data_IF_650571563221
#
_entry.id   IF_650571563221
#
_cell.length_a   1.000
_cell.length_b   1.000
_cell.length_c   1.000
_cell.angle_alpha   90.00
_cell.angle_beta   90.00
_cell.angle_gamma   90.00
#
_symmetry.space_group_name_H-M   'P 1'
#
loop_
_entity.id
_entity.type
_entity.pdbx_description
1 polymer ?
#
# COMPACT_ATOMS: atom_id res chain seq x y z
N UNK A 1 10.02 -32.13 36.16
CA UNK A 1 11.27 -31.77 35.23
C UNK A 1 10.41 -31.77 33.75
N UNK A 2 10.19 -31.04 33.33
CA UNK A 2 9.13 -30.93 32.27
C UNK A 2 9.13 -29.03 31.51
N UNK A 3 10.53 -29.32 30.63
CA UNK A 3 10.38 -27.88 30.20
C UNK A 3 11.88 -28.01 28.75
N UNK A 4 11.48 -28.60 28.08
CA UNK A 4 11.89 -28.34 26.49
C UNK A 4 11.07 -28.30 25.20
N UNK A 5 9.64 -28.78 25.17
CA UNK A 5 8.78 -28.70 24.31
C UNK A 5 7.94 -27.67 23.53
N UNK A 6 8.35 -26.53 23.97
CA UNK A 6 7.06 -24.99 23.93
C UNK A 6 8.29 -24.41 22.98
N UNK A 7 9.43 -24.54 22.55
CA UNK A 7 9.84 -23.30 21.98
C UNK A 7 9.99 -23.67 20.00
N UNK A 8 9.38 -24.57 20.07
CA UNK A 8 9.28 -25.23 18.11
C UNK A 8 8.38 -24.63 17.39
N UNK A 9 6.91 -24.24 17.81
CA UNK A 9 6.29 -23.75 17.07
C UNK A 9 5.91 -22.81 16.86
N UNK A 10 7.01 -21.86 17.09
CA UNK A 10 6.98 -20.13 16.18
C UNK A 10 7.70 -19.74 15.17
N UNK A 11 8.72 -20.46 14.56
CA UNK A 11 10.03 -20.62 13.68
C UNK A 11 9.83 -20.81 12.69
N UNK A 12 8.78 -21.18 12.31
CA UNK A 12 8.33 -21.96 10.47
C UNK A 12 7.24 -21.23 10.10
N UNK A 13 6.94 -20.28 10.33
CA UNK A 13 5.78 -18.99 9.66
C UNK A 13 6.49 -17.91 8.96
N UNK A 14 7.81 -17.70 9.02
CA UNK A 14 8.33 -16.48 8.21
C UNK A 14 9.13 -17.15 6.68
N UNK A 15 8.89 -18.19 5.81
CA UNK A 15 8.80 -18.54 4.99
C UNK A 15 8.20 -18.51 4.03
N UNK A 16 8.53 -17.37 2.98
CA UNK A 16 8.01 -16.95 1.59
C UNK A 16 6.49 -17.29 1.34
N UNK A 17 6.05 -16.01 1.30
CA UNK A 17 4.69 -15.32 0.62
C UNK A 17 5.72 -14.16 -0.28
N UNK A 18 5.77 -14.90 -1.87
CA UNK A 18 6.02 -14.02 -2.36
C UNK A 18 5.29 -12.43 -3.16
N UNK A 19 6.16 -11.76 -3.15
CA UNK A 19 6.57 -10.06 -3.46
C UNK A 19 5.63 -9.77 -4.79
N UNK A 20 4.21 -10.92 -4.96
CA UNK A 20 3.53 -10.64 -6.13
C UNK A 20 1.59 -9.90 -5.61
N UNK A 21 1.58 -9.53 -4.19
CA UNK A 21 0.32 -9.68 -3.62
C UNK A 21 0.12 -8.21 -3.45
N UNK A 22 1.00 -7.46 -3.72
CA UNK A 22 1.43 -5.93 -3.16
C UNK A 22 0.09 -4.97 -4.68
N UNK A 23 -1.36 -4.85 -4.43
CA UNK A 23 -2.36 -3.97 -4.85
C UNK A 23 -2.02 -2.66 -4.68
N UNK A 24 -1.26 -1.81 -5.17
CA UNK A 24 -1.07 -0.84 -5.21
C UNK A 24 -2.20 0.26 -6.42
N UNK A 25 -3.07 0.68 -5.98
CA UNK A 25 -3.84 1.17 -6.63
C UNK A 25 -3.52 3.17 -6.79
N UNK A 26 -2.65 3.04 -7.87
CA UNK A 26 -2.76 4.67 -8.59
C UNK A 26 -4.36 5.34 -8.96
N UNK A 27 -4.79 6.32 -8.31
CA UNK A 27 -5.59 7.10 -9.15
C UNK A 27 -6.18 6.92 -10.33
N UNK A 28 -4.53 6.98 -10.99
CA UNK A 28 -4.67 7.35 -12.56
C UNK A 28 -4.89 5.98 -13.59
N UNK A 29 -4.36 4.97 -12.45
CA UNK A 29 -4.47 3.59 -13.34
C UNK A 29 -5.67 3.39 -12.97
N UNK A 30 -6.82 3.68 -12.40
CA UNK A 30 -8.22 3.58 -12.87
C UNK A 30 -9.39 4.46 -14.06
N UNK A 31 -8.55 5.78 -14.16
CA UNK A 31 -9.33 6.10 -15.17
C UNK A 31 -8.92 5.34 -16.43
N UNK A 32 -7.71 5.43 -16.61
CA UNK A 32 -7.32 4.33 -17.96
C UNK A 32 -7.95 2.72 -18.30
N UNK A 33 -8.33 2.48 -17.18
CA UNK A 33 -8.90 1.29 -17.42
C UNK A 33 -10.63 1.50 -17.37
N UNK A 34 -10.68 2.45 -17.53
CA UNK A 34 -12.87 2.72 -17.60
C UNK A 34 -13.51 2.26 -18.83
N UNK A 35 -12.22 1.47 -19.92
CA UNK A 35 -13.11 0.69 -20.97
C UNK A 35 -13.49 -0.59 -20.48
N UNK A 36 -14.70 -0.08 -20.18
CA UNK A 36 -15.93 -1.79 -19.93
C UNK A 36 -15.94 -2.19 -18.52
N UNK A 37 -17.07 -2.26 -18.04
CA UNK A 37 -17.47 -3.02 -17.50
C UNK A 37 -17.60 -4.35 -17.13
N UNK A 38 -17.36 -4.54 -18.95
CA UNK A 38 -17.76 -6.10 -19.28
C UNK A 38 -16.20 -6.83 -19.10
N UNK A 39 -14.98 -6.12 -19.16
CA UNK A 39 -13.54 -6.73 -19.21
C UNK A 39 -12.86 -7.47 -17.66
N UNK A 40 -13.51 -7.15 -16.52
CA UNK A 40 -13.32 -7.14 -15.57
C UNK A 40 -13.06 -8.71 -14.95
N UNK A 41 -14.15 -9.70 -15.30
CA UNK A 41 -14.71 -11.06 -15.01
C UNK A 41 -14.35 -12.15 -16.25
N UNK A 42 -13.51 -11.55 -17.06
CA UNK A 42 -12.76 -12.95 -17.81
C UNK A 42 -12.19 -13.95 -17.01
N UNK A 43 -11.59 -14.96 -16.92
CA UNK A 43 -11.03 -15.40 -16.43
C UNK A 43 -9.53 -15.20 -17.29
N UNK A 44 -8.18 -15.28 -16.69
CA UNK A 44 -7.01 -14.87 -17.17
C UNK A 44 -7.03 -15.65 -18.51
N UNK A 45 -6.62 -15.58 -19.69
CA UNK A 45 -5.84 -16.22 -21.31
C UNK A 45 -5.27 -17.65 -20.98
N UNK A 46 -4.99 -17.91 -19.59
CA UNK A 46 -4.34 -19.11 -19.01
C UNK A 46 -5.39 -20.14 -18.22
N UNK A 47 -6.50 -19.62 -18.12
CA UNK A 47 -7.96 -20.76 -17.53
C UNK A 47 -7.48 -20.38 -15.83
N UNK A 48 -6.86 -19.58 -15.34
CA UNK A 48 -6.49 -19.47 -13.84
C UNK A 48 -7.95 -18.66 -13.65
N UNK A 49 -8.42 -18.55 -12.44
CA UNK A 49 -9.34 -17.87 -11.45
C UNK A 49 -8.26 -16.65 -11.23
N UNK A 50 -8.93 -15.50 -11.52
CA UNK A 50 -8.14 -14.81 -10.85
C UNK A 50 -8.20 -14.31 -9.34
N UNK A 51 -6.71 -14.75 -8.56
CA UNK A 51 -7.13 -14.40 -7.15
C UNK A 51 -8.02 -13.17 -6.84
N UNK A 52 -9.05 -13.06 -5.74
CA UNK A 52 -9.55 -12.40 -5.57
C UNK A 52 -8.71 -11.03 -5.23
N UNK A 53 -8.14 -10.57 -5.85
CA UNK A 53 -7.10 -8.77 -5.74
C UNK A 53 -8.39 -7.54 -5.17
N UNK A 54 -8.16 -7.24 -3.83
CA UNK A 54 -8.94 -6.18 -2.83
C UNK A 54 -9.78 -5.43 -3.73
N UNK A 55 -10.60 -5.53 -4.17
CA UNK A 55 -11.62 -4.74 -4.97
C UNK A 55 -11.48 -3.25 -4.33
N UNK A 56 -10.86 -2.52 -4.53
CA UNK A 56 -10.59 -1.08 -4.36
C UNK A 56 -11.80 0.00 -4.80
N UNK A 57 -12.64 -0.39 -5.64
CA UNK A 57 -14.10 -0.11 -6.07
C UNK A 57 -15.14 -0.29 -4.70
N UNK A 58 -14.71 -1.25 -3.81
CA UNK A 58 -15.71 -1.43 -2.71
C UNK A 58 -14.94 -1.31 -1.22
N UNK A 59 -14.30 -0.02 -1.53
CA UNK A 59 -14.01 0.76 -0.04
C UNK A 59 -14.88 1.16 0.47
N UNK A 60 -15.29 1.13 1.77
CA UNK A 60 -16.51 1.45 2.61
C UNK A 60 -15.66 1.67 4.13
N UNK A 61 -15.99 2.60 4.79
CA UNK A 61 -15.63 2.56 6.31
C UNK A 61 -14.43 3.97 6.14
N UNK A 62 -13.57 3.62 7.43
CA UNK A 62 -12.45 4.58 7.90
C UNK A 62 -11.36 4.34 6.92
N UNK A 63 -11.50 5.84 5.95
CA UNK A 63 -10.11 5.55 5.46
C UNK A 63 -8.94 6.63 5.74
N UNK A 64 -7.77 6.45 6.11
CA UNK A 64 -6.79 7.19 6.79
C UNK A 64 -5.71 7.68 5.90
N UNK A 65 -5.88 9.23 5.53
CA UNK A 65 -5.11 10.07 5.18
C UNK A 65 -3.79 10.30 5.73
N UNK A 66 -2.67 8.94 5.85
CA UNK A 66 -1.42 9.45 6.92
C UNK A 66 -0.74 10.24 6.72
N UNK A 67 -0.31 11.08 7.47
CA UNK A 67 0.58 11.99 7.75
C UNK A 67 2.08 11.49 7.48
N UNK A 68 2.95 12.37 6.53
CA UNK A 68 4.56 11.35 6.72
C UNK A 68 5.41 12.30 7.81
N UNK A 69 5.75 11.67 9.10
CA UNK A 69 6.46 12.25 10.01
C UNK A 69 7.92 12.42 9.20
N UNK A 70 8.78 13.85 10.03
CA UNK A 70 9.66 14.11 9.63
C UNK A 70 10.76 14.16 10.67
N UNK A 71 12.04 14.29 10.66
CA UNK A 71 12.70 14.40 11.51
C UNK A 71 13.18 15.58 11.57
N UNK A 72 14.19 16.38 12.91
CA UNK A 72 14.69 17.86 12.95
C UNK A 72 15.37 18.24 11.81
N UNK A 73 15.77 17.29 11.00
CA UNK A 73 16.42 17.55 10.04
C UNK A 73 16.03 17.70 8.78
N UNK A 74 14.99 17.68 8.82
CA UNK A 74 13.54 17.90 7.23
C UNK A 74 13.66 16.38 6.43
N UNK A 75 14.41 15.27 7.04
CA UNK A 75 14.61 14.29 6.41
C UNK A 75 12.99 13.04 6.88
N UNK A 76 12.81 12.25 6.10
CA UNK A 76 11.17 11.25 6.41
C UNK A 76 11.87 10.38 7.68
N UNK A 77 11.09 10.46 8.58
CA UNK A 77 10.88 9.74 9.98
C UNK A 77 10.33 8.13 9.81
N UNK A 78 11.15 7.42 9.04
CA UNK A 78 10.06 6.04 8.55
C UNK A 78 10.39 5.04 9.59
N UNK A 79 11.17 5.04 10.94
CA UNK A 79 10.22 4.58 12.28
C UNK A 79 9.30 5.12 12.75
N UNK A 80 8.91 5.91 12.60
CA UNK A 80 7.65 6.95 13.29
C UNK A 80 6.29 6.15 12.23
N UNK A 81 6.96 6.34 11.13
CA UNK A 81 5.86 6.46 9.88
C UNK A 81 5.34 4.81 9.90
N UNK A 82 6.38 3.76 10.24
CA UNK A 82 6.02 2.15 10.77
C UNK A 82 5.22 2.50 12.17
N UNK A 83 5.60 3.01 12.98
CA UNK A 83 4.67 3.10 14.07
C UNK A 83 3.42 3.41 14.07
N UNK A 84 3.27 4.81 13.44
CA UNK A 84 1.70 5.19 12.86
C UNK A 84 0.58 4.05 12.03
N UNK A 85 1.75 3.20 11.19
CA UNK A 85 0.83 2.38 10.01
C UNK A 85 0.76 1.53 11.21
N UNK A 86 1.26 0.64 11.92
CA UNK A 86 0.69 -0.20 12.82
C UNK A 86 -0.68 0.19 14.27
N UNK A 87 -0.38 1.57 14.33
CA UNK A 87 -1.41 2.13 15.39
C UNK A 87 -2.78 1.77 14.39
N UNK A 88 -2.36 2.36 12.98
CA UNK A 88 -3.64 2.12 11.95
C UNK A 88 -4.64 1.08 12.31
N UNK A 89 -3.58 -0.01 11.62
CA UNK A 89 -4.16 -1.36 11.43
C UNK A 89 -4.04 -1.94 12.67
N UNK A 90 -3.40 -1.91 13.89
CA UNK A 90 -4.69 -2.38 15.19
C UNK A 90 -5.73 -1.66 15.71
N UNK A 91 -5.69 -0.49 15.42
CA UNK A 91 -7.40 0.64 15.49
C UNK A 91 -8.15 -0.31 14.88
N UNK A 92 -7.98 -1.22 13.34
CA UNK A 92 -9.21 -1.25 12.50
C UNK A 92 -9.32 -0.39 11.90
N UNK A 93 -8.44 0.21 10.70
CA UNK A 93 -9.02 1.32 9.60
C UNK A 93 -9.53 0.43 8.34
N UNK A 94 -9.91 0.90 7.88
CA UNK A 94 -10.41 0.14 6.71
C UNK A 94 -9.95 0.23 5.36
N UNK A 95 -9.28 1.10 5.31
CA UNK A 95 -7.59 1.59 4.43
C UNK A 95 -6.91 2.71 4.92
N UNK A 96 -5.43 2.61 3.97
CA UNK A 96 -4.60 3.48 4.12
C UNK A 96 -4.34 4.22 3.16
N UNK A 97 -4.57 5.70 2.81
CA UNK A 97 -3.90 6.44 1.98
C UNK A 97 -2.82 7.33 2.38
N UNK A 98 -1.78 6.87 1.42
CA UNK A 98 -0.22 7.44 1.36
C UNK A 98 -0.06 8.66 0.61
N UNK A 99 0.70 9.64 0.76
CA UNK A 99 1.17 10.85 -0.06
C UNK A 99 0.06 11.64 -0.55
N UNK A 100 -0.79 11.83 0.19
CA UNK A 100 -2.27 13.24 0.09
C UNK A 100 -1.20 14.11 0.42
N UNK A 101 -2.07 15.26 0.21
CA UNK A 101 -1.52 16.32 1.15
C UNK A 101 -1.77 16.53 2.37
N UNK A 102 -2.31 16.02 3.49
CA UNK A 102 -2.19 15.06 4.86
C UNK A 102 -0.25 14.55 4.79
N UNK A 103 -0.12 13.61 4.11
CA UNK A 103 1.64 12.86 3.99
C UNK A 103 2.55 14.33 3.00
N UNK A 104 2.39 15.60 3.03
CA UNK A 104 3.01 16.52 2.05
C UNK A 104 4.02 16.02 1.15
N UNK A 105 2.89 15.35 0.13
CA UNK A 105 3.96 14.43 -0.90
C UNK A 105 4.04 15.65 -2.08
N UNK A 106 4.22 16.98 -1.75
CA UNK A 106 4.20 18.28 -2.69
C UNK A 106 5.26 18.83 -1.94
N UNK A 107 6.11 18.47 -0.63
CA UNK A 107 7.11 19.09 -0.34
C UNK A 107 8.20 17.89 -0.66
N UNK A 108 8.24 16.89 -1.14
CA UNK A 108 9.16 16.00 -0.33
C UNK A 108 9.76 15.57 -2.20
N UNK A 109 10.83 14.99 -2.26
CA UNK A 109 11.40 14.23 -3.66
C UNK A 109 10.53 13.13 -4.29
N UNK A 110 11.22 13.17 -5.13
CA UNK A 110 10.28 12.06 -5.80
C UNK A 110 11.10 10.52 -5.21
N UNK A 111 12.08 10.55 -4.70
CA UNK A 111 12.64 9.49 -4.17
C UNK A 111 12.01 9.14 -2.45
N UNK A 112 12.05 10.05 -1.90
CA UNK A 112 11.60 10.00 -0.73
C UNK A 112 9.63 9.58 -1.06
N UNK A 113 9.19 9.93 -2.03
CA UNK A 113 7.93 9.85 -2.15
C UNK A 113 7.90 8.04 -2.42
N UNK A 114 8.56 7.62 -3.33
CA UNK A 114 9.28 6.23 -3.85
C UNK A 114 9.26 5.48 -2.79
N UNK A 115 10.34 5.76 -1.80
CA UNK A 115 10.47 5.20 -0.31
C UNK A 115 9.28 4.70 0.61
N UNK A 116 8.77 6.30 1.05
CA UNK A 116 7.81 6.18 1.51
C UNK A 116 6.17 5.14 1.18
N UNK A 117 6.09 5.23 -0.23
CA UNK A 117 5.03 4.31 -0.84
C UNK A 117 5.59 2.69 -0.40
N UNK A 118 6.89 2.47 -0.79
CA UNK A 118 7.42 1.28 -0.61
C UNK A 118 7.13 0.94 0.29
N UNK A 119 7.54 1.64 1.66
CA UNK A 119 7.50 0.95 2.89
C UNK A 119 6.32 0.96 3.54
N UNK A 120 5.25 1.39 3.53
CA UNK A 120 3.74 1.51 3.25
C UNK A 120 3.33 0.08 3.00
N UNK A 121 3.39 -0.24 1.77
CA UNK A 121 2.90 -1.22 0.45
C UNK A 121 3.20 -2.44 1.30
N UNK A 122 4.92 -2.67 1.53
CA UNK A 122 5.67 -3.41 2.20
C UNK A 122 4.93 -4.35 3.43
N UNK A 123 4.83 -3.14 4.53
CA UNK A 123 4.47 -3.11 6.02
C UNK A 123 3.18 -3.59 6.27
N UNK A 124 2.22 -2.93 5.61
CA UNK A 124 0.54 -3.07 5.22
C UNK A 124 0.43 -4.99 4.98
N UNK A 125 0.97 -5.38 4.09
CA UNK A 125 1.72 -6.73 3.54
C UNK A 125 0.25 -7.35 3.13
N UNK A 126 -1.30 -6.43 2.75
CA UNK A 126 -2.21 -7.15 2.28
C UNK A 126 -3.24 -6.70 3.50
N UNK A 127 -3.02 -6.48 4.76
CA UNK A 127 -3.83 -6.63 5.71
C UNK A 127 -4.99 -5.75 5.63
N UNK A 128 -4.61 -4.51 5.74
CA UNK A 128 -5.31 -3.34 4.88
C UNK A 128 -5.28 -2.62 3.21
N UNK A 129 -7.01 -1.92 2.71
CA UNK A 129 -6.28 -1.13 1.27
C UNK A 129 -5.09 -0.56 1.54
N UNK A 130 -4.03 -0.04 0.46
CA UNK A 130 -3.40 0.56 0.26
C UNK A 130 -3.67 1.66 -0.96
N UNK A 131 -3.79 2.67 -0.30
CA UNK A 131 -3.84 3.49 -1.61
C UNK A 131 -2.49 4.39 -2.13
N UNK A 132 -1.84 5.12 -2.69
CA UNK A 132 -0.90 6.07 -2.83
C UNK A 132 -0.99 6.92 -3.79
N UNK A 133 -1.12 8.14 -3.29
CA UNK A 133 -1.27 9.34 -3.78
C UNK A 133 -0.32 10.05 -5.02
N UNK A 134 -0.62 9.70 -6.40
CA UNK A 134 0.39 9.93 -7.46
C UNK A 134 -0.04 11.41 -8.06
N UNK A 135 -0.64 11.76 -7.41
CA UNK A 135 -0.86 13.73 -8.09
C UNK A 135 -0.01 14.43 -8.00
N UNK A 136 0.03 15.26 -9.39
CA UNK A 136 1.06 16.38 -9.93
C UNK A 136 0.42 17.05 -10.38
N UNK A 137 0.55 18.41 -10.58
CA UNK A 137 0.74 19.82 -11.51
C UNK A 137 0.94 19.48 -12.86
N UNK A 138 1.92 18.46 -12.89
CA UNK A 138 2.49 18.04 -14.29
C UNK A 138 1.89 17.08 -14.49
N UNK A 139 0.92 16.82 -16.10
CA UNK A 139 0.76 15.31 -16.54
C UNK A 139 1.37 14.17 -16.38
N UNK A 140 2.64 14.83 -17.25
CA UNK A 140 3.52 13.92 -17.83
C UNK A 140 4.18 13.23 -16.18
N UNK A 141 4.46 13.97 -15.23
CA UNK A 141 4.93 13.15 -13.65
C UNK A 141 3.81 12.86 -12.73
N UNK A 142 2.50 12.95 -12.83
CA UNK A 142 1.41 12.22 -12.43
C UNK A 142 1.63 11.10 -13.36
N UNK A 143 1.26 10.69 -14.18
CA UNK A 143 1.10 9.75 -15.09
C UNK A 143 2.66 8.69 -14.74
N UNK A 144 3.87 9.42 -14.90
CA UNK A 144 5.24 8.35 -14.17
C UNK A 144 4.91 7.83 -12.95
N UNK A 145 4.71 8.94 -11.44
CA UNK A 145 4.11 8.26 -10.84
C UNK A 145 3.25 7.14 -10.38
N UNK A 146 2.13 7.32 -11.35
CA UNK A 146 0.91 6.41 -11.60
C UNK A 146 1.36 4.82 -11.91
N UNK A 147 2.49 5.35 -12.87
CA UNK A 147 3.03 3.78 -13.56
C UNK A 147 4.01 2.64 -12.61
N UNK A 148 4.53 4.02 -12.03
CA UNK A 148 6.06 3.34 -10.95
C UNK A 148 5.72 3.04 -9.72
N UNK A 149 4.15 3.55 -8.88
CA UNK A 149 3.72 2.79 -8.10
C UNK A 149 2.99 1.43 -8.05
#
# INVERSE_FOLDING_TARGET
>A
MATSRHLRSTQRAATALSAERLAVCSVSGYIARTDSAAGADAPRPDGSERQETMDVRKLEGSIIALVTPFDEDGSVNFAQLEMLLELQIESGTDAILTLGTTGKSATMTDEENNEVVKLVVEHVAGHVPAIAGSGSNCTATQARKSLTY
#
